data_IF_127148705498
#
_entry.id   IF_127148705498
#
_cell.length_a   1.000
_cell.length_b   1.000
_cell.length_c   1.000
_cell.angle_alpha   90.00
_cell.angle_beta   90.00
_cell.angle_gamma   90.00
#
_symmetry.space_group_name_H-M   'P 1'
#
loop_
_entity.id
_entity.type
_entity.pdbx_description
1 polymer ?
#
# COMPACT_ATOMS: atom_id res chain seq x y z
N UNK A 1 29.11 0.72 -29.70
CA UNK A 1 30.14 0.70 -31.37
C UNK A 1 31.51 0.88 -29.90
N UNK A 2 32.04 -0.75 -29.62
CA UNK A 2 31.84 -2.01 -30.35
C UNK A 2 32.16 -2.64 -29.18
N UNK A 3 31.82 -3.35 -28.08
CA UNK A 3 30.62 -4.90 -28.89
C UNK A 3 31.11 -6.10 -29.03
N UNK A 4 32.06 -6.51 -29.15
CA UNK A 4 32.80 -7.42 -29.61
C UNK A 4 33.90 -8.04 -28.47
N UNK A 5 33.93 -8.92 -28.01
CA UNK A 5 34.89 -9.91 -27.15
C UNK A 5 34.51 -10.59 -26.00
N UNK A 6 33.33 -11.38 -25.79
CA UNK A 6 33.78 -12.39 -24.33
C UNK A 6 32.08 -13.23 -24.93
N UNK A 7 32.43 -13.85 -26.02
CA UNK A 7 31.52 -15.11 -26.39
C UNK A 7 32.54 -16.10 -27.40
N UNK A 8 32.73 -16.94 -26.54
CA UNK A 8 33.57 -17.86 -27.04
C UNK A 8 34.32 -18.80 -26.12
N UNK A 9 33.91 -19.73 -25.13
CA UNK A 9 33.97 -20.96 -24.44
C UNK A 9 33.11 -21.97 -24.27
N UNK A 10 32.63 -22.39 -25.80
CA UNK A 10 31.51 -23.77 -25.41
C UNK A 10 31.93 -23.93 -27.11
N UNK A 11 32.15 -25.39 -27.73
CA UNK A 11 31.92 -26.21 -28.48
C UNK A 11 33.78 -26.69 -28.59
N UNK A 12 34.04 -27.74 -28.15
CA UNK A 12 34.91 -28.75 -28.87
C UNK A 12 34.98 -30.39 -27.55
N UNK A 13 34.11 -31.01 -28.09
CA UNK A 13 34.34 -32.58 -27.58
C UNK A 13 33.48 -33.55 -28.00
N UNK A 14 33.73 -34.70 -29.19
CA UNK A 14 32.82 -35.48 -29.51
C UNK A 14 33.51 -36.52 -30.09
N UNK A 15 33.18 -37.75 -29.59
CA UNK A 15 33.39 -38.75 -30.94
C UNK A 15 34.52 -39.33 -30.35
N UNK A 16 34.53 -40.90 -30.33
CA UNK A 16 35.40 -42.07 -29.88
C UNK A 16 34.75 -43.12 -28.66
N UNK A 17 34.18 -44.23 -29.44
CA UNK A 17 33.68 -45.39 -30.27
C UNK A 17 34.01 -47.08 -29.69
N UNK A 18 33.33 -47.92 -29.71
CA UNK A 18 33.47 -49.50 -29.61
C UNK A 18 33.78 -49.92 -28.59
N UNK A 19 33.59 -51.51 -28.15
CA UNK A 19 32.86 -52.23 -28.62
C UNK A 19 32.53 -53.23 -27.51
N UNK A 20 31.61 -54.50 -27.49
CA UNK A 20 31.11 -55.05 -26.54
C UNK A 20 31.48 -56.50 -25.90
N UNK A 21 31.22 -57.10 -24.84
CA UNK A 21 29.97 -58.42 -24.76
C UNK A 21 30.38 -59.17 -23.66
N UNK A 22 29.34 -59.40 -22.31
CA UNK A 22 28.95 -60.62 -22.13
C UNK A 22 27.56 -60.66 -21.17
N UNK A 23 26.33 -61.56 -21.46
CA UNK A 23 26.16 -62.73 -21.45
C UNK A 23 26.02 -63.63 -20.73
N UNK A 24 24.49 -63.59 -20.20
CA UNK A 24 23.93 -65.11 -19.33
C UNK A 24 24.23 -65.60 -18.57
N UNK A 25 23.16 -65.71 -17.40
CA UNK A 25 22.02 -67.21 -17.03
C UNK A 25 21.30 -67.27 -16.50
N UNK A 26 19.84 -67.36 -16.80
CA UNK A 26 18.75 -67.48 -15.88
C UNK A 26 17.46 -66.74 -15.51
N UNK A 27 15.99 -66.93 -14.92
CA UNK A 27 15.74 -68.40 -14.96
C UNK A 27 14.14 -68.55 -15.59
N UNK A 28 13.63 -68.65 -14.96
CA UNK A 28 12.00 -68.43 -15.59
C UNK A 28 11.16 -67.60 -14.69
N UNK A 29 9.69 -67.36 -15.06
CA UNK A 29 8.45 -66.92 -14.18
C UNK A 29 7.51 -66.33 -14.70
N UNK A 30 6.65 -66.70 -15.61
CA UNK A 30 5.01 -66.54 -15.79
C UNK A 30 4.81 -65.07 -16.58
N UNK A 31 3.79 -65.50 -17.73
CA UNK A 31 3.37 -64.43 -18.74
C UNK A 31 1.95 -63.63 -17.91
N UNK A 32 1.97 -62.22 -17.51
CA UNK A 32 0.83 -62.05 -17.19
C UNK A 32 0.81 -60.18 -17.19
N UNK A 33 0.35 -59.96 -18.37
CA UNK A 33 0.32 -57.96 -18.67
C UNK A 33 -0.94 -57.75 -18.89
N UNK A 34 -1.04 -57.07 -17.62
CA UNK A 34 -2.10 -56.15 -17.41
C UNK A 34 -2.67 -55.28 -18.32
N UNK A 35 -2.76 -55.01 -19.12
CA UNK A 35 -2.83 -53.24 -19.95
C UNK A 35 -4.41 -52.76 -19.53
N UNK A 36 -3.99 -51.74 -18.23
CA UNK A 36 -5.27 -50.51 -17.92
C UNK A 36 -5.26 -49.95 -19.06
N UNK A 37 -6.39 -49.83 -19.59
CA UNK A 37 -6.93 -48.51 -20.33
C UNK A 37 -6.93 -47.46 -19.40
N UNK A 38 -6.38 -46.32 -19.38
CA UNK A 38 -7.18 -45.00 -18.68
C UNK A 38 -7.66 -44.79 -19.93
N UNK A 39 -9.23 -44.32 -19.98
CA UNK A 39 -10.20 -43.77 -20.75
C UNK A 39 -10.39 -42.47 -19.82
N UNK A 40 -9.74 -41.57 -20.49
CA UNK A 40 -9.61 -39.72 -19.91
C UNK A 40 -11.19 -39.56 -19.94
N UNK A 41 -11.93 -40.12 -18.98
CA UNK A 41 -13.28 -39.35 -18.82
C UNK A 41 -12.89 -37.66 -17.98
N UNK A 42 -12.93 -36.82 -19.11
CA UNK A 42 -12.73 -35.59 -18.51
C UNK A 42 -14.27 -34.90 -18.26
N UNK A 43 -14.28 -35.26 -16.97
CA UNK A 43 -15.42 -34.38 -15.94
C UNK A 43 -14.30 -33.44 -15.19
N UNK A 44 -14.30 -31.86 -16.10
CA UNK A 44 -14.20 -30.88 -15.65
C UNK A 44 -15.68 -30.78 -14.95
N UNK A 45 -15.34 -30.63 -13.57
CA UNK A 45 -16.25 -30.31 -12.33
C UNK A 45 -16.46 -29.05 -12.59
N UNK A 46 -17.35 -28.39 -13.43
CA UNK A 46 -18.23 -27.47 -13.24
C UNK A 46 -18.05 -26.59 -11.78
N UNK A 47 -17.22 -25.94 -11.46
CA UNK A 47 -16.97 -25.41 -10.30
C UNK A 47 -18.55 -24.20 -10.65
N UNK A 48 -19.93 -24.44 -9.76
CA UNK A 48 -20.97 -23.83 -9.68
C UNK A 48 -20.61 -22.66 -9.00
N UNK A 49 -19.74 -21.08 -9.69
CA UNK A 49 -19.73 -20.03 -9.25
C UNK A 49 -21.25 -19.66 -8.36
N UNK A 50 -21.24 -19.17 -7.47
CA UNK A 50 -22.18 -18.76 -6.84
C UNK A 50 -23.31 -17.19 -7.58
N UNK A 51 -23.96 -17.13 -8.46
CA UNK A 51 -24.47 -16.42 -8.61
C UNK A 51 -24.41 -15.36 -7.98
N UNK A 52 -23.53 -13.97 -8.10
CA UNK A 52 -23.31 -13.24 -7.08
C UNK A 52 -24.43 -12.14 -7.06
N UNK A 53 -24.89 -12.20 -5.54
CA UNK A 53 -25.89 -11.37 -5.34
C UNK A 53 -26.46 -10.42 -5.67
N UNK A 54 -25.43 -9.13 -5.54
CA UNK A 54 -25.22 -7.91 -6.29
C UNK A 54 -24.21 -8.38 -7.28
N UNK A 55 -24.55 -6.91 -7.70
CA UNK A 55 -23.54 -6.39 -8.78
C UNK A 55 -23.76 -5.02 -8.93
N UNK A 56 -22.46 -4.25 -8.59
CA UNK A 56 -22.70 -2.58 -9.21
C UNK A 56 -21.52 -2.33 -10.34
N UNK A 57 -21.15 -1.09 -10.30
CA UNK A 57 -20.78 -0.63 -11.16
C UNK A 57 -19.33 -0.60 -11.54
N UNK A 58 -18.59 -1.43 -10.46
CA UNK A 58 -17.17 -1.78 -10.75
C UNK A 58 -16.67 -3.07 -11.15
N UNK A 59 -17.72 -3.55 -11.42
CA UNK A 59 -18.00 -4.32 -12.39
C UNK A 59 -17.48 -4.49 -13.99
N UNK A 60 -17.17 -3.11 -14.22
CA UNK A 60 -16.78 -2.38 -15.39
C UNK A 60 -15.31 -1.61 -15.44
N UNK A 61 -14.74 -1.82 -14.00
CA UNK A 61 -13.41 -0.96 -13.95
C UNK A 61 -12.62 -1.99 -14.13
N UNK A 62 -10.99 -1.63 -14.35
CA UNK A 62 -9.94 -2.02 -14.89
C UNK A 62 -8.64 -2.38 -13.55
N UNK A 63 -9.19 -1.66 -12.54
CA UNK A 63 -8.38 -1.47 -10.91
C UNK A 63 -8.38 -3.04 -11.08
N UNK A 64 -8.10 -3.67 -10.28
CA UNK A 64 -8.15 -4.97 -9.65
C UNK A 64 -8.96 -4.47 -8.27
N UNK A 65 -8.66 -3.50 -7.86
CA UNK A 65 -9.34 -3.10 -6.61
C UNK A 65 -10.32 -2.58 -6.45
N UNK A 66 -10.99 -2.16 -7.49
CA UNK A 66 -12.31 -1.59 -7.90
C UNK A 66 -13.05 -3.21 -8.02
N UNK A 67 -12.28 -3.97 -8.72
CA UNK A 67 -12.76 -5.27 -9.21
C UNK A 67 -13.55 -6.60 -7.88
N UNK A 68 -12.28 -6.24 -6.65
CA UNK A 68 -12.61 -6.60 -5.75
C UNK A 68 -13.93 -5.75 -5.36
N UNK A 69 -14.33 -5.18 -5.10
CA UNK A 69 -15.97 -4.25 -4.53
C UNK A 69 -16.72 -4.61 -5.60
N UNK A 70 -16.87 -5.40 -6.59
CA UNK A 70 -17.68 -4.93 -7.85
C UNK A 70 -19.22 -6.12 -7.17
N UNK A 71 -19.19 -6.80 -6.12
CA UNK A 71 -20.18 -7.91 -5.91
C UNK A 71 -20.60 -7.64 -4.21
N UNK A 72 -20.07 -6.00 -3.95
CA UNK A 72 -20.56 -5.40 -2.38
C UNK A 72 -22.19 -5.36 -2.79
N UNK A 73 -22.61 -5.44 -1.88
CA UNK A 73 -24.37 -4.65 -1.22
C UNK A 73 -24.43 -3.24 -1.62
N UNK A 74 -23.22 -2.50 -1.29
CA UNK A 74 -23.55 -1.24 -1.69
C UNK A 74 -23.38 -0.93 -3.27
N UNK A 75 -23.88 -0.12 -3.49
CA UNK A 75 -24.16 0.46 -5.15
C UNK A 75 -23.33 1.53 -5.37
N UNK A 76 -22.00 1.29 -5.22
CA UNK A 76 -20.42 1.54 -5.96
C UNK A 76 -20.60 2.18 -7.13
N UNK A 77 -20.19 3.66 -6.99
CA UNK A 77 -19.97 4.12 -8.50
C UNK A 77 -18.17 4.11 -8.74
N UNK A 78 -17.94 4.00 -9.54
CA UNK A 78 -16.50 4.89 -9.81
C UNK A 78 -16.69 6.50 -9.52
N UNK A 79 -15.27 7.00 -9.70
CA UNK A 79 -15.56 8.39 -9.95
C UNK A 79 -15.35 8.99 -11.12
N UNK A 80 -16.60 10.10 -11.55
CA UNK A 80 -17.27 10.09 -12.88
C UNK A 80 -18.57 10.57 -12.86
N UNK A 81 -19.18 11.47 -13.57
CA UNK A 81 -19.78 12.44 -13.53
C UNK A 81 -21.29 11.51 -13.46
N UNK A 82 -21.51 10.50 -13.75
CA UNK A 82 -22.77 9.86 -13.63
C UNK A 82 -23.16 9.82 -11.95
N UNK A 83 -21.89 9.54 -11.45
CA UNK A 83 -22.38 9.76 -10.04
C UNK A 83 -22.29 11.29 -9.31
N UNK A 84 -22.11 11.92 -9.59
CA UNK A 84 -22.20 13.36 -9.79
C UNK A 84 -23.16 13.98 -9.91
N UNK A 85 -23.85 13.81 -11.25
CA UNK A 85 -25.47 14.21 -11.25
C UNK A 85 -26.34 13.18 -10.60
N UNK A 86 -26.26 12.26 -10.48
CA UNK A 86 -26.90 11.83 -9.32
C UNK A 86 -27.18 12.34 -8.19
N UNK A 87 -25.96 12.51 -7.68
CA UNK A 87 -26.05 13.08 -6.04
C UNK A 87 -26.90 14.74 -6.04
N UNK A 88 -26.47 15.06 -7.51
CA UNK A 88 -27.12 16.82 -7.67
C UNK A 88 -28.56 16.25 -7.80
N UNK A 89 -28.83 15.06 -8.69
CA UNK A 89 -30.73 14.70 -8.50
C UNK A 89 -30.99 14.63 -7.85
N UNK A 90 -30.42 13.77 -6.59
CA UNK A 90 -30.87 13.14 -5.83
C UNK A 90 -30.83 13.98 -4.72
N UNK A 91 -30.23 15.05 -4.32
CA UNK A 91 -29.57 15.76 -3.20
C UNK A 91 -29.10 15.04 -2.33
N UNK A 92 -28.44 14.12 -2.56
CA UNK A 92 -27.78 13.45 -1.53
C UNK A 92 -25.83 13.68 -1.42
N UNK A 93 -25.61 13.51 -0.05
CA UNK A 93 -24.16 13.94 -0.13
C UNK A 93 -23.40 12.22 -0.71
N UNK A 94 -22.20 13.05 -1.09
CA UNK A 94 -21.41 11.36 -1.73
C UNK A 94 -20.56 10.94 -0.12
N UNK A 95 -20.52 9.63 -0.44
CA UNK A 95 -19.42 9.20 0.63
C UNK A 95 -18.50 8.28 -0.08
N UNK A 96 -17.14 9.21 -0.67
CA UNK A 96 -15.96 8.83 -1.22
C UNK A 96 -15.29 8.02 -0.29
N UNK A 97 -15.10 6.62 -0.89
CA UNK A 97 -13.91 5.52 -0.24
C UNK A 97 -13.12 5.51 -1.28
N UNK A 98 -11.68 6.41 -0.82
CA UNK A 98 -10.58 6.07 -1.50
C UNK A 98 -9.58 4.84 -0.77
N UNK A 99 -8.77 4.29 -1.63
CA UNK A 99 -7.91 3.10 -0.95
C UNK A 99 -7.48 2.63 -2.04
N UNK A 100 -7.10 1.42 -2.45
CA UNK A 100 -6.09 0.43 -3.56
C UNK A 100 -5.73 -0.69 -2.59
N UNK A 101 -5.10 -1.83 -3.57
CA UNK A 101 -5.12 -3.14 -3.61
C UNK A 101 -4.13 -3.97 -2.65
N UNK A 102 -3.37 -3.11 -2.12
CA UNK A 102 -2.46 -3.70 -1.35
C UNK A 102 -2.82 -3.41 0.43
N UNK A 103 -3.89 -2.21 0.51
CA UNK A 103 -4.15 -1.51 1.96
C UNK A 103 -4.81 -2.56 3.03
N UNK A 104 -4.25 -3.55 3.84
CA UNK A 104 -5.11 -3.95 4.60
C UNK A 104 -6.06 -3.45 5.74
N UNK A 105 -5.81 -2.32 6.00
CA UNK A 105 -7.12 -1.65 6.92
C UNK A 105 -8.23 -0.88 5.64
N UNK A 106 -8.07 -1.11 4.35
CA UNK A 106 -9.56 -0.92 3.48
C UNK A 106 -10.23 -2.01 2.88
N UNK A 107 -9.09 -3.67 3.31
CA UNK A 107 -9.84 -4.68 3.33
C UNK A 107 -10.79 -5.29 4.42
N UNK A 108 -10.25 -4.67 5.81
CA UNK A 108 -10.43 -4.70 6.82
C UNK A 108 -12.09 -4.28 7.08
N UNK A 109 -11.75 -2.79 6.62
CA UNK A 109 -13.22 -2.27 6.92
C UNK A 109 -13.93 -2.87 5.41
N UNK A 110 -13.73 -3.15 4.25
CA UNK A 110 -14.44 -3.48 3.36
C UNK A 110 -15.21 -5.25 3.91
N UNK A 111 -14.70 -6.02 4.70
CA UNK A 111 -14.97 -7.44 4.92
C UNK A 111 -15.86 -6.97 6.33
N UNK A 112 -15.81 -5.81 7.59
CA UNK A 112 -16.30 -5.34 8.32
C UNK A 112 -17.75 -4.69 8.24
N UNK A 113 -17.55 -4.00 6.66
CA UNK A 113 -18.32 -2.93 7.10
C UNK A 113 -19.02 -2.94 5.41
N UNK A 114 -18.50 -2.45 4.11
CA UNK A 114 -19.17 -2.74 3.24
C UNK A 114 -19.53 -4.05 2.70
N UNK A 115 -18.99 -5.08 3.39
CA UNK A 115 -19.91 -6.74 3.11
C UNK A 115 -20.99 -6.50 3.64
N UNK A 116 -21.56 -6.14 4.62
CA UNK A 116 -22.46 -6.10 5.68
C UNK A 116 -24.02 -5.31 4.75
N UNK A 117 -24.98 -6.10 4.61
CA UNK A 117 -26.57 -5.35 4.46
C UNK A 117 -26.88 -4.89 4.78
N UNK A 118 -26.91 -4.60 6.46
CA UNK A 118 -27.27 -3.34 7.24
C UNK A 118 -26.49 -2.23 7.06
N UNK A 119 -25.26 -2.22 7.00
CA UNK A 119 -24.41 -0.91 6.45
C UNK A 119 -24.86 -0.45 4.72
N UNK A 120 -24.49 -1.47 3.82
CA UNK A 120 -24.98 -1.07 2.66
C UNK A 120 -26.69 -0.58 2.60
N UNK A 121 -27.51 -1.05 3.49
CA UNK A 121 -28.90 -0.35 3.37
C UNK A 121 -28.91 1.25 3.59
N UNK A 122 -28.12 1.64 4.63
CA UNK A 122 -28.07 2.91 5.30
C UNK A 122 -26.77 3.31 4.03
N UNK A 123 -26.01 3.09 3.63
CA UNK A 123 -25.35 3.36 2.18
C UNK A 123 -25.98 4.25 1.55
N UNK A 124 -26.74 2.85 0.72
CA UNK A 124 -27.40 3.17 -0.70
C UNK A 124 -29.11 4.09 -0.66
N UNK A 125 -29.36 4.23 1.01
CA UNK A 125 -30.73 4.68 1.38
C UNK A 125 -30.31 6.55 0.84
N UNK A 126 -28.80 6.74 2.10
CA UNK A 126 -28.64 8.37 2.23
C UNK A 126 -27.83 8.88 1.52
N UNK A 127 -26.94 7.85 0.52
CA UNK A 127 -25.79 8.71 -0.21
C UNK A 127 -25.81 8.40 -1.45
N UNK A 128 -24.78 8.97 -2.11
CA UNK A 128 -24.04 8.34 -3.58
C UNK A 128 -22.76 7.75 -3.15
N UNK A 129 -22.24 6.16 -3.19
CA UNK A 129 -21.06 5.88 -2.59
C UNK A 129 -20.66 5.49 -3.93
N UNK A 130 -19.18 6.30 -3.72
CA UNK A 130 -18.24 6.35 -4.77
C UNK A 130 -16.61 5.71 -4.46
N UNK A 131 -16.31 4.70 -5.19
CA UNK A 131 -15.39 3.75 -4.73
C UNK A 131 -13.64 4.45 -5.79
N UNK A 132 -12.64 4.78 -5.27
CA UNK A 132 -11.70 5.13 -5.97
C UNK A 132 -10.18 4.49 -5.74
N UNK A 133 -9.84 3.69 -7.02
CA UNK A 133 -8.25 3.39 -6.74
C UNK A 133 -7.00 4.72 -6.51
N UNK A 134 -6.02 4.49 -5.58
CA UNK A 134 -5.12 5.61 -5.79
C UNK A 134 -4.49 5.37 -5.92
N UNK A 135 -4.36 4.61 -6.96
CA UNK A 135 -3.36 3.99 -8.06
C UNK A 135 -3.44 4.63 -9.16
N UNK A 136 -4.95 4.27 -9.24
CA UNK A 136 -5.30 4.93 -10.77
C UNK A 136 -5.46 6.32 -10.58
N UNK A 137 -6.04 7.23 -9.42
CA UNK A 137 -6.16 8.56 -9.28
C UNK A 137 -5.47 9.26 -8.14
N UNK A 138 -4.72 9.04 -7.99
CA UNK A 138 -3.43 9.72 -6.80
C UNK A 138 -3.77 11.72 -7.07
N UNK A 139 -4.33 11.75 -7.70
CA UNK A 139 -5.05 13.40 -7.93
C UNK A 139 -6.30 13.73 -6.96
N UNK A 140 -7.19 12.84 -7.10
CA UNK A 140 -8.15 12.49 -6.07
C UNK A 140 -8.00 12.36 -4.58
N UNK A 141 -6.84 11.16 -4.41
CA UNK A 141 -6.41 11.20 -3.57
C UNK A 141 -5.73 12.68 -2.64
N UNK A 142 -4.63 12.68 -3.30
CA UNK A 142 -4.41 14.28 -2.45
C UNK A 142 -5.28 15.07 -2.05
N UNK A 143 -6.58 15.42 -3.05
CA UNK A 143 -7.24 16.81 -2.58
C UNK A 143 -7.98 16.66 -1.36
N UNK A 144 -8.24 15.14 -1.06
CA UNK A 144 -9.10 15.06 0.10
C UNK A 144 -8.15 14.13 1.29
N UNK A 145 -6.97 13.85 0.63
CA UNK A 145 -5.92 13.42 1.62
C UNK A 145 -5.80 14.97 2.75
N UNK A 146 -5.44 15.98 1.96
CA UNK A 146 -5.22 17.19 2.51
C UNK A 146 -6.27 17.62 3.33
N UNK A 147 -7.27 17.59 3.18
CA UNK A 147 -8.66 18.04 3.81
C UNK A 147 -8.67 17.07 4.98
N UNK A 148 -8.27 15.42 4.91
CA UNK A 148 -8.39 15.25 6.03
C UNK A 148 -7.58 15.29 7.17
N UNK A 149 -6.26 15.39 6.72
CA UNK A 149 -4.70 15.89 7.25
C UNK A 149 -5.44 17.32 7.89
N UNK A 150 -5.96 18.50 7.39
CA UNK A 150 -6.01 19.43 7.93
C UNK A 150 -7.07 19.75 8.95
N UNK A 151 -7.89 18.93 8.93
CA UNK A 151 -9.32 18.51 10.05
C UNK A 151 -9.14 17.90 10.63
N UNK A 152 -8.40 16.91 10.98
CA UNK A 152 -8.21 15.38 12.29
C UNK A 152 -7.14 16.14 12.70
N UNK A 153 -6.00 16.16 11.99
CA UNK A 153 -4.51 16.69 11.85
C UNK A 153 -3.94 14.80 12.21
N UNK A 154 -4.51 13.95 11.31
CA UNK A 154 -4.25 12.91 11.15
C UNK A 154 -4.55 12.57 9.29
N UNK A 155 -3.86 11.26 8.85
CA UNK A 155 -4.35 10.61 7.83
C UNK A 155 -3.92 9.41 7.41
N UNK A 156 -4.23 8.88 6.16
CA UNK A 156 -3.92 7.45 5.92
C UNK A 156 -5.30 6.88 5.25
N UNK A 157 -4.96 4.88 5.24
CA UNK A 157 -5.86 5.02 4.53
C UNK A 157 -6.53 3.37 4.81
N UNK A 158 -7.85 3.42 4.66
CA UNK A 158 -8.68 3.57 3.75
C UNK A 158 -9.56 4.93 4.26
N UNK A 159 -9.68 6.09 3.21
CA UNK A 159 -10.30 7.30 3.28
C UNK A 159 -11.16 7.71 3.20
N UNK A 160 -12.01 7.81 4.42
CA UNK A 160 -13.39 8.06 3.97
C UNK A 160 -13.81 9.18 4.23
N UNK A 161 -14.54 9.84 3.04
CA UNK A 161 -14.85 11.21 3.32
C UNK A 161 -16.02 11.67 2.92
N UNK A 162 -17.02 12.55 3.60
CA UNK A 162 -18.50 12.89 2.58
C UNK A 162 -17.99 14.04 2.46
N UNK A 163 -18.75 14.40 1.00
CA UNK A 163 -18.90 15.64 0.10
C UNK A 163 -20.07 16.08 -0.33
N UNK A 164 -20.38 17.59 -0.99
CA UNK A 164 -21.93 17.59 -0.71
C UNK A 164 -21.61 17.60 -2.23
N UNK A 165 -23.00 17.52 -3.28
CA UNK A 165 -22.72 17.50 -4.77
C UNK A 165 -22.13 17.96 -5.54
N UNK A 166 -21.49 19.46 -5.22
CA UNK A 166 -20.64 20.11 -5.63
C UNK A 166 -19.21 19.15 -5.59
N UNK A 167 -18.98 18.11 -4.44
CA UNK A 167 -17.58 17.76 -4.19
C UNK A 167 -16.70 18.34 -3.16
N UNK A 168 -17.72 19.17 -2.71
CA UNK A 168 -16.99 19.91 -1.42
C UNK A 168 -16.97 19.22 -0.76
N UNK A 169 -15.80 18.48 0.50
CA UNK A 169 -15.30 17.86 1.41
C UNK A 169 -16.61 18.91 2.87
N UNK A 170 -16.86 17.67 3.74
CA UNK A 170 -17.62 18.22 4.90
C UNK A 170 -17.21 17.29 6.27
N UNK A 171 -17.47 15.92 6.22
CA UNK A 171 -16.59 15.27 7.02
C UNK A 171 -15.49 14.16 6.50
N UNK A 172 -14.50 14.41 6.96
CA UNK A 172 -13.56 13.15 6.88
C UNK A 172 -12.89 12.37 7.82
N UNK A 173 -12.57 11.21 7.40
CA UNK A 173 -11.69 10.37 8.57
C UNK A 173 -10.86 8.95 7.91
N UNK A 174 -10.12 8.15 8.19
CA UNK A 174 -9.65 7.17 7.88
C UNK A 174 -10.30 5.85 8.39
N UNK A 175 -9.91 5.04 8.86
CA UNK A 175 -11.05 3.68 9.23
C UNK A 175 -11.98 4.14 10.32
N UNK A 176 -12.92 3.57 10.36
CA UNK A 176 -14.22 3.50 11.39
C UNK A 176 -14.60 2.28 11.63
N UNK A 177 -14.37 1.50 12.94
CA UNK A 177 -14.94 0.48 12.96
C UNK A 177 -16.37 0.32 13.10
N UNK A 178 -16.47 -1.48 12.56
CA UNK A 178 -18.49 -1.60 12.64
C UNK A 178 -19.15 -1.04 14.11
N UNK A 179 -18.66 -1.11 15.11
CA UNK A 179 -19.18 -0.91 16.34
C UNK A 179 -18.51 0.04 17.35
N UNK A 180 -19.23 0.47 17.93
CA UNK A 180 -18.56 1.35 18.90
C UNK A 180 -17.24 0.66 20.07
N UNK A 181 -15.64 1.17 19.47
CA UNK A 181 -14.61 0.81 20.05
C UNK A 181 -13.60 2.08 20.24
N UNK A 182 -12.46 1.76 21.14
CA UNK A 182 -11.50 2.66 21.03
C UNK A 182 -12.09 3.85 21.65
N UNK A 183 -12.74 4.10 21.57
CA UNK A 183 -13.23 5.30 21.97
C UNK A 183 -13.95 6.30 20.59
N UNK A 184 -14.06 5.45 19.38
CA UNK A 184 -14.85 5.86 17.93
C UNK A 184 -16.08 5.24 18.29
N UNK A 185 -17.13 6.52 17.71
CA UNK A 185 -18.03 5.74 17.22
C UNK A 185 -18.10 4.68 16.02
N UNK A 186 -19.12 3.44 15.98
CA UNK A 186 -19.08 2.66 14.77
C UNK A 186 -20.09 2.96 14.27
N UNK A 187 -19.19 2.49 12.66
CA UNK A 187 -19.72 3.03 10.98
C UNK A 187 -20.96 3.23 10.80
N UNK A 188 -22.27 2.27 11.46
CA UNK A 188 -23.70 2.66 11.12
C UNK A 188 -23.54 4.03 11.98
N UNK A 189 -23.62 4.36 12.95
CA UNK A 189 -23.52 5.27 14.03
C UNK A 189 -23.58 6.96 12.98
N UNK A 190 -21.94 6.35 12.36
CA UNK A 190 -21.56 7.72 11.58
C UNK A 190 -22.03 8.16 10.41
N UNK A 191 -22.55 6.77 9.42
CA UNK A 191 -23.89 7.17 8.70
C UNK A 191 -24.81 7.99 8.85
N UNK A 192 -25.57 7.77 10.13
CA UNK A 192 -26.71 8.13 10.89
C UNK A 192 -26.54 9.66 11.08
N UNK A 193 -25.56 9.49 11.56
CA UNK A 193 -25.40 10.91 11.97
C UNK A 193 -25.25 12.01 10.76
N UNK A 194 -24.39 11.73 9.86
CA UNK A 194 -24.07 12.32 8.94
C UNK A 194 -25.37 12.52 7.58
N UNK A 195 -25.97 11.13 7.65
CA UNK A 195 -27.10 11.60 6.60
C UNK A 195 -28.45 12.33 7.90
N UNK A 196 -28.71 12.57 8.85
CA UNK A 196 -29.38 13.13 9.61
C UNK A 196 -28.52 14.62 9.74
N UNK A 197 -27.54 15.04 9.93
CA UNK A 197 -27.00 16.13 9.88
C UNK A 197 -27.23 16.87 8.08
N UNK A 198 -27.21 16.07 7.43
CA UNK A 198 -27.07 16.77 5.80
C UNK A 198 -28.74 17.04 5.45
N UNK A 199 -29.59 16.29 6.21
CA UNK A 199 -30.94 16.43 5.80
C UNK A 199 -31.74 17.57 6.96
N UNK A 200 -31.17 18.22 8.33
CA UNK A 200 -31.37 19.37 8.50
C UNK A 200 -30.69 20.83 8.88
N UNK A 201 -29.31 19.86 8.53
CA UNK A 201 -28.57 21.54 8.65
C UNK A 201 -27.78 21.76 6.67
N UNK A 202 -28.41 21.17 5.90
CA UNK A 202 -27.92 21.32 4.53
C UNK A 202 -27.30 22.54 3.87
N UNK A 203 -27.75 23.94 4.07
CA UNK A 203 -27.01 25.26 3.67
C UNK A 203 -25.72 25.26 4.51
N UNK A 204 -25.89 25.07 5.81
CA UNK A 204 -24.73 25.62 6.99
C UNK A 204 -23.52 24.23 6.27
N UNK A 205 -23.77 23.25 5.84
CA UNK A 205 -23.08 22.26 5.49
C UNK A 205 -22.68 22.33 4.36
N UNK A 206 -23.08 23.11 3.18
CA UNK A 206 -22.52 23.58 2.01
C UNK A 206 -21.94 24.77 2.34
N UNK A 207 -22.34 25.40 2.55
CA UNK A 207 -21.14 26.93 3.38
C UNK A 207 -20.15 26.24 4.40
N UNK A 208 -20.40 25.51 5.25
CA UNK A 208 -18.90 24.78 5.74
C UNK A 208 -18.27 24.75 4.86
N UNK A 209 -18.29 23.35 3.88
CA UNK A 209 -17.71 23.03 2.53
C UNK A 209 -17.12 23.69 1.55
N UNK A 210 -17.51 24.77 1.46
CA UNK A 210 -17.39 26.12 0.49
C UNK A 210 -16.17 27.09 1.53
N UNK A 211 -16.22 27.05 3.12
CA UNK A 211 -15.17 27.35 3.65
C UNK A 211 -13.57 26.82 3.92
N UNK A 212 -14.17 25.97 4.13
CA UNK A 212 -12.88 24.62 4.40
C UNK A 212 -12.15 24.60 2.97
N UNK A 213 -13.04 24.53 1.60
CA UNK A 213 -12.30 24.87 -0.10
C UNK A 213 -11.82 25.96 0.45
N UNK A 214 -12.54 27.00 0.70
CA UNK A 214 -11.51 28.29 0.61
C UNK A 214 -9.80 28.52 1.68
N UNK A 215 -10.23 27.93 2.60
CA UNK A 215 -9.14 27.67 3.52
C UNK A 215 -7.55 26.76 3.35
N UNK A 216 -8.23 25.86 2.63
CA UNK A 216 -7.64 24.56 1.89
C UNK A 216 -6.38 25.22 0.47
N UNK A 217 -7.51 26.26 -0.01
CA UNK A 217 -6.57 27.13 -1.41
C UNK A 217 -5.72 28.58 -1.07
N UNK A 218 -6.19 28.84 0.05
CA UNK A 218 -5.72 29.81 1.29
C UNK A 218 -4.16 29.44 1.22
N UNK A 219 -4.13 28.55 1.62
CA UNK A 219 -2.96 28.17 2.53
C UNK A 219 -2.13 27.87 1.43
N UNK A 220 -2.71 26.41 0.49
CA UNK A 220 -2.15 25.98 -0.46
C UNK A 220 -1.33 27.41 -1.36
N UNK A 221 -1.84 28.79 -1.60
CA UNK A 221 -1.63 30.00 -2.32
C UNK A 221 -0.89 30.57 -1.58
N UNK A 222 -0.52 30.44 -0.27
CA UNK A 222 0.25 31.20 0.25
C UNK A 222 1.77 30.49 0.59
N UNK A 223 1.73 28.97 0.17
CA UNK A 223 3.07 28.11 0.63
C UNK A 223 3.35 28.47 -1.13
N UNK A 224 2.57 29.21 -2.07
CA UNK A 224 3.08 29.14 -4.00
C UNK A 224 3.54 30.63 -3.86
N UNK A 225 4.28 31.28 -2.48
CA UNK A 225 4.57 32.55 -3.15
C UNK A 225 5.68 32.46 -3.66
N UNK A 226 6.38 33.96 -4.93
CA UNK A 226 7.29 33.76 -5.57
C UNK A 226 8.49 33.67 -4.21
N UNK A 227 8.76 33.29 -2.94
CA UNK A 227 10.11 33.17 -2.48
C UNK A 227 11.27 32.50 -3.21
N UNK A 228 12.66 33.36 -3.03
CA UNK A 228 13.26 32.45 -3.76
C UNK A 228 13.65 31.45 -2.21
N UNK A 229 14.29 30.33 -2.39
CA UNK A 229 14.38 29.03 -1.42
C UNK A 229 15.95 29.57 -1.20
N UNK A 230 16.21 30.08 -0.16
CA UNK A 230 17.08 30.16 0.42
C UNK A 230 17.72 29.38 1.55
N UNK A 231 18.87 30.26 2.28
CA UNK A 231 19.68 29.16 3.59
C UNK A 231 18.40 28.52 4.75
N UNK A 232 17.59 30.18 4.78
CA UNK A 232 16.92 29.96 6.16
C UNK A 232 15.79 28.97 5.66
N UNK A 233 15.41 28.84 4.83
CA UNK A 233 14.44 27.72 4.76
C UNK A 233 14.83 26.24 4.48
N UNK A 234 15.69 26.42 4.71
CA UNK A 234 16.76 25.10 4.82
C UNK A 234 17.10 25.03 6.39
N UNK A 235 17.61 25.75 6.97
CA UNK A 235 17.70 25.76 8.53
C UNK A 235 16.46 25.72 8.98
N UNK A 236 14.94 26.39 8.65
CA UNK A 236 14.29 26.08 9.44
C UNK A 236 13.37 24.70 9.63
N UNK A 237 13.39 23.90 7.68
CA UNK A 237 13.30 22.87 7.87
C UNK A 237 13.97 21.74 8.47
N UNK A 238 15.21 22.20 9.15
CA UNK A 238 16.25 21.12 9.76
C UNK A 238 15.53 21.72 11.62
N UNK A 239 15.18 22.59 11.49
CA UNK A 239 14.50 23.01 13.10
C UNK A 239 13.10 22.75 12.72
N UNK A 240 12.39 22.46 12.60
CA UNK A 240 11.37 21.53 12.69
C UNK A 240 11.56 20.09 12.50
N UNK A 241 11.82 19.40 12.07
CA UNK A 241 12.82 18.38 11.72
C UNK A 241 13.80 17.58 13.39
N UNK A 242 14.52 18.40 13.95
CA UNK A 242 14.87 18.32 15.22
C UNK A 242 14.29 17.85 16.21
N UNK A 243 13.23 18.78 16.37
CA UNK A 243 12.29 19.14 17.17
C UNK A 243 11.37 18.27 17.00
N UNK A 244 10.63 17.22 16.46
CA UNK A 244 10.20 15.98 15.84
C UNK A 244 11.01 15.02 16.04
N UNK A 245 12.20 14.89 16.25
CA UNK A 245 13.50 13.89 16.08
C UNK A 245 12.58 12.79 17.51
N UNK A 246 13.27 11.39 17.20
CA UNK A 246 13.29 11.05 18.60
C UNK A 246 14.77 10.29 18.55
N UNK A 247 15.42 10.69 19.27
CA UNK A 247 16.96 10.67 20.11
C UNK A 247 17.39 9.34 20.63
N UNK A 248 16.48 8.42 20.55
CA UNK A 248 16.32 6.85 21.38
C UNK A 248 16.16 5.84 20.50
N UNK A 249 15.06 6.61 19.59
CA UNK A 249 14.73 5.01 18.40
C UNK A 249 14.70 5.82 16.97
N UNK A 250 15.27 7.07 16.66
CA UNK A 250 15.49 7.44 15.28
C UNK A 250 13.70 7.53 14.77
N UNK A 251 13.70 8.35 13.69
CA UNK A 251 12.56 8.99 13.31
C UNK A 251 12.23 10.67 14.22
N UNK A 252 10.97 10.22 13.18
CA UNK A 252 10.22 11.59 13.40
C UNK A 252 8.87 11.65 13.93
N UNK A 253 8.28 11.96 15.28
CA UNK A 253 7.57 11.63 16.07
C UNK A 253 6.87 10.15 16.49
N UNK A 254 5.49 10.24 17.30
CA UNK A 254 5.36 8.96 17.83
C UNK A 254 5.18 7.11 16.62
N UNK A 255 4.75 7.14 17.43
CA UNK A 255 3.14 5.37 17.09
C UNK A 255 2.53 5.81 16.06
N UNK A 256 2.58 5.34 14.58
CA UNK A 256 3.19 4.55 13.89
C UNK A 256 4.33 5.40 13.41
N UNK A 257 5.32 4.81 13.44
CA UNK A 257 6.59 5.07 13.07
C UNK A 257 6.64 5.12 10.98
N UNK A 258 7.05 6.45 10.01
CA UNK A 258 6.96 6.00 8.94
C UNK A 258 8.50 5.81 8.74
N UNK A 259 9.16 4.90 7.18
CA UNK A 259 10.91 5.45 7.16
C UNK A 259 11.09 6.70 6.61
N UNK A 260 9.70 7.60 6.05
CA UNK A 260 10.14 9.42 5.21
C UNK A 260 11.69 9.26 4.51
N UNK A 261 11.87 8.64 3.57
CA UNK A 261 12.98 8.69 3.23
C UNK A 261 13.28 9.93 2.84
N UNK A 262 12.45 10.93 1.96
CA UNK A 262 12.70 12.39 1.71
C UNK A 262 13.39 13.30 2.56
N UNK A 263 13.08 13.20 3.87
CA UNK A 263 13.46 13.82 4.90
C UNK A 263 15.05 13.23 5.33
N UNK A 264 15.79 11.66 5.29
CA UNK A 264 16.72 11.20 5.14
C UNK A 264 17.26 11.89 4.42
N UNK A 265 17.13 11.94 3.14
CA UNK A 265 17.44 12.75 1.60
C UNK A 265 17.93 14.27 1.88
N UNK A 266 16.63 15.05 2.66
CA UNK A 266 17.30 16.37 2.98
C UNK A 266 18.31 16.55 3.72
N UNK A 267 18.13 15.69 5.15
CA UNK A 267 19.13 15.63 6.21
C UNK A 267 21.04 15.19 5.79
N UNK A 268 20.72 14.37 4.79
CA UNK A 268 22.46 13.71 4.31
C UNK A 268 23.04 15.12 3.95
N UNK A 269 22.06 16.36 2.91
CA UNK A 269 21.75 16.86 2.02
C UNK A 269 22.43 18.38 2.73
N UNK A 270 21.62 18.47 3.85
CA UNK A 270 21.81 19.36 4.94
C UNK A 270 22.88 19.41 5.68
N UNK A 271 23.70 18.52 5.88
CA UNK A 271 24.87 17.96 6.50
C UNK A 271 25.91 18.37 5.34
N UNK A 272 25.76 17.99 4.22
CA UNK A 272 26.50 17.81 2.97
C UNK A 272 27.11 19.30 2.80
N UNK A 273 26.16 20.45 2.84
CA UNK A 273 26.30 21.61 2.75
C UNK A 273 27.56 22.37 4.26
N UNK A 274 27.20 21.90 5.24
CA UNK A 274 28.17 22.01 6.43
C UNK A 274 28.68 21.27 7.63
N UNK A 275 29.33 20.38 6.46
CA UNK A 275 29.85 18.99 7.54
C UNK A 275 30.71 19.15 8.65
N UNK A 276 31.16 20.69 9.20
CA UNK A 276 31.62 20.79 10.35
C UNK A 276 30.76 21.52 11.62
N UNK A 277 29.58 22.29 10.72
CA UNK A 277 28.69 22.62 12.00
C UNK A 277 28.05 21.70 12.84
N UNK A 278 27.65 22.48 13.71
CA UNK A 278 26.93 21.15 14.90
C UNK A 278 25.49 21.11 14.76
N UNK A 279 24.93 21.67 13.81
CA UNK A 279 23.93 21.62 13.20
C UNK A 279 24.06 20.00 12.02
N UNK A 280 24.83 20.56 11.10
CA UNK A 280 25.30 19.19 10.14
C UNK A 280 25.63 18.02 10.66
N UNK A 281 26.38 18.26 11.55
CA UNK A 281 26.90 17.09 12.18
C UNK A 281 25.70 15.73 13.16
N UNK A 282 24.58 17.33 13.68
CA UNK A 282 23.31 16.42 14.24
C UNK A 282 22.46 15.94 13.36
N UNK A 283 22.43 16.91 12.37
CA UNK A 283 21.40 16.43 10.96
C UNK A 283 21.66 15.11 10.28
N UNK A 284 23.11 14.77 10.44
CA UNK A 284 23.45 13.20 9.97
C UNK A 284 23.25 12.05 11.05
N UNK A 285 23.96 12.33 12.07
CA UNK A 285 23.06 11.72 12.90
C UNK A 285 21.65 11.40 13.26
N UNK A 286 20.84 12.31 13.34
CA UNK A 286 19.34 12.10 12.96
C UNK A 286 18.99 10.69 11.74
N UNK A 287 19.68 11.19 10.65
CA UNK A 287 19.36 10.14 9.56
C UNK A 287 20.25 9.04 9.88
N UNK A 288 21.72 8.72 10.37
CA UNK A 288 22.46 7.54 10.90
C UNK A 288 21.80 7.03 11.32
N UNK A 289 20.69 7.20 12.96
CA UNK A 289 20.45 6.74 14.03
C UNK A 289 19.13 5.83 13.23
N UNK A 290 18.39 6.65 12.95
CA UNK A 290 17.17 6.04 11.89
C UNK A 290 17.22 5.44 10.99
N UNK A 291 18.43 5.29 10.17
CA UNK A 291 18.71 3.69 9.15
C UNK A 291 19.09 3.16 9.72
N UNK A 292 19.77 2.91 11.28
CA UNK A 292 20.21 1.96 11.97
C UNK A 292 19.29 1.10 12.60
N UNK A 293 18.22 2.41 12.71
CA UNK A 293 16.85 2.08 13.88
C UNK A 293 15.78 1.20 13.05
N UNK A 294 15.66 1.34 12.18
CA UNK A 294 15.13 0.83 10.83
C UNK A 294 15.51 -0.58 10.68
N UNK A 295 17.05 -0.44 9.90
CA UNK A 295 17.29 -1.80 9.55
C UNK A 295 17.50 -2.80 10.53
N UNK A 296 17.31 -2.48 11.79
CA UNK A 296 17.39 -3.08 13.18
C UNK A 296 16.26 -4.25 13.75
N UNK A 297 14.99 -3.46 12.69
CA UNK A 297 13.64 -3.60 13.80
C UNK A 297 13.04 -4.50 12.68
N UNK A 298 11.84 -4.93 12.90
CA UNK A 298 10.77 -5.70 12.29
C UNK A 298 10.24 -5.19 10.96
N UNK A 299 10.55 -3.77 10.77
CA UNK A 299 10.36 -3.47 9.44
C UNK A 299 11.19 -3.47 8.54
N UNK A 300 12.04 -3.89 8.62
CA UNK A 300 12.91 -4.75 7.61
C UNK A 300 13.05 -6.51 7.72
N UNK A 301 12.37 -6.93 6.99
CA UNK A 301 12.15 -8.23 6.38
C UNK A 301 13.68 -8.83 6.28
N UNK A 302 14.00 -9.60 7.73
CA UNK A 302 15.44 -10.32 8.08
C UNK A 302 14.94 -11.43 7.20
N UNK A 303 14.07 -11.94 6.55
CA UNK A 303 13.85 -13.54 5.91
C UNK A 303 13.74 -13.38 4.39
N UNK A 304 12.94 -12.11 3.97
CA UNK A 304 12.94 -11.99 2.63
C UNK A 304 12.98 -10.74 1.81
N UNK A 305 14.10 -9.93 2.72
CA UNK A 305 14.25 -8.99 2.49
C UNK A 305 13.62 -7.40 1.89
N UNK A 306 13.86 -6.02 1.89
CA UNK A 306 13.55 -5.26 1.48
C UNK A 306 12.76 -4.87 3.16
N UNK A 307 11.90 -3.70 2.80
CA UNK A 307 11.40 -3.16 3.98
C UNK A 307 9.68 -2.94 3.79
N UNK A 308 9.02 -3.51 4.70
CA UNK A 308 7.91 -2.97 5.15
C UNK A 308 7.28 -1.45 5.47
N UNK A 309 5.98 -1.23 5.00
CA UNK A 309 6.01 0.29 4.61
C UNK A 309 5.78 0.86 5.62
N UNK A 310 5.38 0.87 7.20
CA UNK A 310 5.77 1.84 8.40
C UNK A 310 5.92 0.57 9.41
N UNK A 311 5.86 0.95 10.43
CA UNK A 311 5.43 0.21 12.17
C UNK A 311 4.48 1.35 12.83
N UNK A 312 3.81 -0.07 13.47
CA UNK A 312 2.59 0.20 14.52
C UNK A 312 3.18 0.68 15.89
N UNK A 313 4.45 0.52 15.94
CA UNK A 313 4.77 0.93 17.30
C UNK A 313 6.11 2.61 17.18
N UNK A 314 6.54 2.29 18.15
CA UNK A 314 7.58 3.76 18.17
C UNK A 314 9.10 3.41 18.31
N UNK A 315 9.04 1.90 18.20
CA UNK A 315 10.74 0.75 18.18
C UNK A 315 10.95 0.48 17.02
N UNK A 316 10.52 0.61 15.66
CA UNK A 316 10.11 -0.15 14.73
C UNK A 316 10.04 -1.37 14.78
N UNK A 317 9.84 -2.65 15.26
CA UNK A 317 9.55 -3.61 16.00
C UNK A 317 8.61 -4.24 15.12
N UNK A 318 7.05 -3.76 15.55
CA UNK A 318 5.87 -4.54 14.93
C UNK A 318 5.88 -4.01 13.37
N UNK A 319 6.21 -4.58 11.95
CA UNK A 319 5.61 -3.88 11.24
C UNK A 319 4.01 -3.85 10.43
N UNK A 320 3.86 -2.59 9.21
CA UNK A 320 2.40 -3.18 8.96
C UNK A 320 2.80 -3.48 7.73
N UNK A 321 2.86 -5.11 7.18
CA UNK A 321 3.46 -5.77 6.50
C UNK A 321 3.99 -5.68 5.05
N UNK A 322 2.45 -4.68 4.14
CA UNK A 322 2.81 -3.84 2.74
C UNK A 322 4.15 -3.81 2.66
N UNK A 323 4.41 -4.13 1.74
CA UNK A 323 5.67 -3.58 0.90
C UNK A 323 4.96 -2.97 -0.57
N UNK A 324 5.74 -1.68 -0.28
CA UNK A 324 5.96 -0.79 -1.88
C UNK A 324 7.43 -0.56 -2.49
N UNK A 325 6.80 -0.74 -3.98
CA UNK A 325 8.40 -0.30 -4.88
C UNK A 325 8.73 1.24 -4.53
N UNK A 326 7.90 2.41 -4.31
CA UNK A 326 8.62 3.65 -3.95
C UNK A 326 9.13 3.47 -2.95
N UNK A 327 8.45 2.65 -2.10
CA UNK A 327 9.43 2.83 -0.53
C UNK A 327 11.02 2.21 -0.53
N UNK A 328 11.23 0.88 -1.32
CA UNK A 328 12.23 0.24 -1.60
C UNK A 328 12.82 1.55 -2.46
N UNK A 329 12.46 2.17 -3.53
CA UNK A 329 13.76 2.92 -4.16
C UNK A 329 14.26 3.90 -3.21
N UNK A 330 13.18 4.66 -2.74
CA UNK A 330 14.03 5.77 -1.98
C UNK A 330 14.30 5.43 -0.77
N UNK A 331 14.43 4.22 -0.17
CA UNK A 331 15.36 3.47 1.04
C UNK A 331 16.18 3.10 0.65
N UNK A 332 16.47 2.56 -0.39
CA UNK A 332 17.81 2.40 -1.26
C UNK A 332 19.06 3.27 -1.27
N UNK A 333 18.45 4.34 -2.01
CA UNK A 333 18.95 5.94 -2.06
C UNK A 333 19.32 6.50 -0.96
N UNK A 334 18.72 6.31 0.33
CA UNK A 334 18.91 6.71 1.66
C UNK A 334 20.00 6.27 2.20
N UNK A 335 20.08 4.53 2.11
CA UNK A 335 21.04 4.00 2.64
C UNK A 335 22.44 4.61 1.62
N UNK A 336 22.49 4.44 0.34
CA UNK A 336 23.87 4.71 -0.75
C UNK A 336 23.96 6.02 -0.01
N UNK A 337 23.15 7.01 0.34
CA UNK A 337 24.01 8.60 0.58
C UNK A 337 24.42 8.35 1.68
N UNK A 338 24.12 7.46 2.89
CA UNK A 338 24.26 7.36 4.13
C UNK A 338 25.62 6.64 4.03
N UNK A 339 25.80 5.73 3.28
CA UNK A 339 26.80 4.92 2.87
C UNK A 339 28.20 5.72 1.89
N UNK A 340 27.79 6.68 0.80
CA UNK A 340 28.57 7.50 0.37
C UNK A 340 29.00 8.18 1.52
N UNK A 341 28.29 8.82 1.87
CA UNK A 341 28.90 9.79 3.57
C UNK A 341 30.05 9.24 4.45
N UNK A 342 29.14 8.48 5.04
CA UNK A 342 29.92 7.94 6.07
C UNK A 342 30.80 6.66 5.63
N UNK A 343 31.32 5.60 5.02
CA UNK A 343 31.32 4.38 4.53
C UNK A 343 31.50 3.30 5.36
N UNK A 344 29.87 3.58 6.29
CA UNK A 344 29.98 2.38 7.35
C UNK A 344 29.22 1.41 5.91
N UNK A 345 29.53 -0.09 6.38
CA UNK A 345 29.23 -0.96 4.86
C UNK A 345 27.61 -1.63 5.67
N UNK A 346 27.23 -1.17 6.83
CA UNK A 346 26.14 -1.73 7.27
C UNK A 346 24.83 -1.15 5.95
N UNK A 347 25.34 0.24 5.79
CA UNK A 347 24.25 0.72 5.08
C UNK A 347 24.28 0.16 3.52
N UNK A 348 25.51 -0.07 3.28
CA UNK A 348 25.68 -0.92 1.77
C UNK A 348 25.07 -2.29 1.59
N UNK A 349 25.02 -2.64 2.88
CA UNK A 349 24.81 -4.10 2.89
C UNK A 349 23.35 -3.99 2.79
N UNK A 350 22.47 -3.36 3.39
CA UNK A 350 20.38 -3.12 3.63
C UNK A 350 20.58 -2.23 2.17
N UNK A 351 21.36 -1.58 1.75
CA UNK A 351 20.93 -0.91 0.37
C UNK A 351 21.07 -2.33 -0.81
N UNK A 352 22.08 -3.29 -0.94
CA UNK A 352 21.60 -4.46 -1.26
C UNK A 352 20.51 -5.23 -1.41
N UNK A 353 20.35 -5.50 -0.10
CA UNK A 353 19.10 -6.39 0.03
C UNK A 353 17.75 -5.90 -0.64
N UNK A 354 18.01 -4.62 -0.02
CA UNK A 354 16.29 -3.73 -1.15
C UNK A 354 16.40 -4.10 -2.41
N UNK A 355 17.89 -4.19 -3.31
CA UNK A 355 17.84 -3.87 -4.52
C UNK A 355 17.86 -5.77 -4.56
N UNK A 356 18.14 -6.32 -4.11
CA UNK A 356 17.87 -8.14 -4.26
C UNK A 356 16.56 -8.25 -4.28
N UNK A 357 15.92 -7.71 -3.06
CA UNK A 357 14.16 -8.24 -3.14
C UNK A 357 13.60 -7.32 -4.15
N UNK A 358 13.75 -6.41 -4.63
CA UNK A 358 13.16 -5.68 -5.72
C UNK A 358 13.55 -6.51 -7.42
N UNK A 359 14.69 -6.71 -7.39
CA UNK A 359 14.86 -7.77 -8.41
C UNK A 359 14.78 -8.58 -8.65
N UNK A 360 14.31 -9.83 -7.48
CA UNK A 360 14.08 -11.18 -7.52
C UNK A 360 12.43 -10.92 -7.32
N UNK A 361 11.47 -10.12 -6.65
CA UNK A 361 10.22 -10.27 -6.30
C UNK A 361 9.08 -8.96 -7.00
N UNK A 362 9.66 -7.79 -6.98
CA UNK A 362 9.19 -6.84 -7.99
C UNK A 362 9.55 -6.83 -9.36
N UNK A 363 10.29 -7.53 -9.20
CA UNK A 363 10.59 -7.20 -11.00
C UNK A 363 9.80 -8.40 -12.27
N UNK A 364 8.57 -7.90 -12.94
CA UNK A 364 8.36 -8.53 -14.09
C UNK A 364 9.22 -9.19 -15.12
N UNK A 365 8.58 -10.37 -15.23
CA UNK A 365 9.61 -11.03 -16.71
C UNK A 365 9.28 -10.51 -17.89
N UNK A 366 8.20 -9.39 -18.10
CA UNK A 366 8.24 -8.60 -18.72
C UNK A 366 8.60 -7.16 -19.01
N UNK A 367 9.46 -7.12 -17.95
CA UNK A 367 10.82 -6.26 -17.79
C UNK A 367 10.53 -4.82 -17.27
N UNK A 368 8.73 -4.49 -16.98
CA UNK A 368 8.24 -3.79 -15.76
C UNK A 368 8.71 -4.31 -14.17
N UNK A 369 8.12 -3.46 -13.38
CA UNK A 369 8.12 -3.47 -11.46
C UNK A 369 6.73 -3.59 -11.20
N UNK A 370 6.01 -4.35 -10.45
CA UNK A 370 4.93 -4.12 -9.50
C UNK A 370 5.10 -2.81 -8.83
N UNK A 371 4.15 -2.18 -8.41
CA UNK A 371 3.50 -1.05 -7.89
C UNK A 371 4.09 -1.53 -6.06
N UNK A 372 3.70 -2.73 -5.97
CA UNK A 372 3.57 -3.22 -4.26
C UNK A 372 2.92 -4.57 -4.35
N UNK A 373 3.63 -4.64 -2.95
CA UNK A 373 3.54 -6.50 -2.53
C UNK A 373 2.38 -6.49 -1.62
N UNK A 374 1.45 -7.39 -1.21
CA UNK A 374 0.18 -7.13 -0.45
C UNK A 374 1.10 -7.59 0.92
N UNK A 375 0.08 -6.81 2.14
CA UNK A 375 0.21 -7.19 3.78
C UNK A 375 -0.12 -8.33 4.25
N UNK A 376 -1.28 -8.91 3.24
CA UNK A 376 -2.31 -9.94 4.05
C UNK A 376 -2.21 -11.36 3.04
N UNK A 377 -1.92 -12.12 4.08
CA UNK A 377 -1.29 -13.34 3.42
C UNK A 377 -2.20 -14.81 3.80
N UNK A 378 -2.58 -15.61 2.99
CA UNK A 378 -3.41 -16.96 3.06
C UNK A 378 -3.07 -17.61 4.55
N UNK A 379 -4.00 -17.36 5.41
CA UNK A 379 -4.19 -18.46 6.48
C UNK A 379 -3.48 -19.51 6.26
N UNK A 380 -2.63 -20.51 6.16
CA UNK A 380 -2.73 -22.07 5.85
C UNK A 380 -2.83 -22.47 7.17
N UNK A 381 -4.31 -23.10 7.15
CA UNK A 381 -4.86 -23.98 8.18
C UNK A 381 -4.61 -25.18 8.48
N UNK A 382 -4.00 -25.73 9.45
CA UNK A 382 -3.07 -27.19 9.39
C UNK A 382 -3.95 -28.05 8.28
N UNK A 383 -2.67 -29.17 8.29
CA UNK A 383 -3.04 -30.79 7.81
C UNK A 383 -4.19 -30.99 7.69
N UNK A 384 -5.14 -31.12 6.67
CA UNK A 384 -6.19 -31.76 6.45
C UNK A 384 -7.52 -30.71 6.49
N UNK A 385 -7.39 -29.39 6.50
CA UNK A 385 -8.37 -28.28 6.25
C UNK A 385 -8.71 -28.22 4.66
N UNK A 386 -9.79 -28.08 3.86
CA UNK A 386 -9.64 -27.77 2.81
C UNK A 386 -10.06 -26.07 2.11
N UNK A 387 -8.87 -25.93 2.48
CA UNK A 387 -8.33 -24.25 2.16
C UNK A 387 -9.76 -23.00 2.25
N UNK A 388 -9.94 -23.14 3.48
CA UNK A 388 -10.56 -21.47 4.04
C UNK A 388 -10.00 -20.40 3.28
N UNK A 389 -10.70 -18.98 2.33
CA UNK A 389 -9.89 -18.18 1.36
C UNK A 389 -9.99 -17.32 2.41
N UNK A 390 -9.03 -17.67 3.80
CA UNK A 390 -8.59 -16.25 5.05
C UNK A 390 -7.57 -15.34 4.68
N UNK A 391 -7.52 -14.67 3.96
CA UNK A 391 -5.93 -13.87 4.45
C UNK A 391 -6.07 -13.52 6.09
N UNK A 392 -4.96 -13.18 6.58
CA UNK A 392 -4.31 -11.88 7.29
C UNK A 392 -3.28 -11.42 7.22
N UNK A 393 -2.91 -10.03 7.88
CA UNK A 393 -1.43 -9.45 7.91
C UNK A 393 -0.47 -10.20 8.31
N UNK A 394 0.47 -10.52 7.60
CA UNK A 394 1.77 -10.86 7.91
C UNK A 394 2.19 -12.56 8.15
N UNK A 395 0.90 -13.28 8.00
CA UNK A 395 0.84 -14.94 8.31
C UNK A 395 1.72 -15.63 8.20
N UNK A 396 2.25 -15.33 7.54
CA UNK A 396 3.82 -16.58 7.24
C UNK A 396 5.02 -15.51 7.86
N UNK A 397 4.81 -14.69 8.94
CA UNK A 397 6.26 -13.84 9.68
C UNK A 397 6.30 -14.06 11.06
#
# INVERSE_FOLDING_TARGET
MIAERLVSFVIRASSLISHPSFVIRHFRGAFLTLTWLVTSSDTFAESTSARAEHTNRLAHEKSPYLLQHAHNPVDWYPWGEEAFAKARRENKAIFLSVGYSTCHWCHVMAHESFENEEVAAIMNRDFVNIKVDREERPDVDRVYMTFVQATTGGGGWPMSVWLTPDLKPFVGGTYFPPEDRYGQPGFKKVLERVATAWKENHDKIVEQGAQIVAALRESQSTAAGEGKLDAKVLDAAYKQLDRSYDPKEGGFGNAPKFPRPVTLNFLSRFYARDPESDAGKQALEMARLTLRKMAAGGMHDHIGGGFHRYSVDRYWHVPHFEKMLYDQAQLAVAYLDAYQITRDRQYEAVARDILDYVGRDMTSKEGGFFSAEDADSPVVAGIGDAGTSKTAEGAFY
#
